data_IF_900476674962
#
_entry.id   IF_900476674962
#
_cell.length_a   1.000
_cell.length_b   1.000
_cell.length_c   1.000
_cell.angle_alpha   90.00
_cell.angle_beta   90.00
_cell.angle_gamma   90.00
#
_symmetry.space_group_name_H-M   'P 1'
#
loop_
_entity.id
_entity.type
_entity.pdbx_description
1 polymer ?
#
# COMPACT_ATOMS: atom_id res chain seq x y z
N UNK A 1 7.04 -24.67 38.63
CA UNK A 1 6.44 -24.73 37.26
C UNK A 1 5.94 -23.60 36.68
N UNK A 2 6.44 -22.75 35.56
CA UNK A 2 6.18 -21.76 35.06
C UNK A 2 7.24 -21.71 33.45
N UNK A 3 7.25 -22.45 32.58
CA UNK A 3 8.22 -22.61 31.25
C UNK A 3 7.27 -21.74 30.47
N UNK A 4 8.05 -20.40 30.11
CA UNK A 4 8.03 -19.90 29.30
C UNK A 4 7.64 -20.40 28.02
N UNK A 5 6.45 -20.17 27.74
CA UNK A 5 5.79 -20.49 26.36
C UNK A 5 6.03 -19.62 25.12
N UNK A 6 7.25 -18.45 25.06
CA UNK A 6 7.59 -17.29 23.88
C UNK A 6 9.36 -18.49 22.84
N UNK A 7 8.81 -19.62 23.12
CA UNK A 7 9.35 -19.60 21.80
C UNK A 7 8.12 -19.77 20.46
N UNK A 8 8.15 -18.14 20.16
CA UNK A 8 7.68 -17.86 19.37
C UNK A 8 8.30 -18.26 18.17
N UNK A 9 7.45 -19.09 16.89
CA UNK A 9 7.72 -20.42 15.90
C UNK A 9 8.86 -19.44 15.09
N UNK A 10 9.95 -19.65 15.54
CA UNK A 10 11.43 -19.49 14.27
C UNK A 10 10.98 -21.01 13.46
N UNK A 11 9.82 -21.24 12.79
CA UNK A 11 9.64 -21.76 11.67
C UNK A 11 11.04 -21.77 10.64
N UNK A 12 11.40 -22.86 10.59
CA UNK A 12 12.48 -22.63 9.58
C UNK A 12 11.89 -23.01 8.09
N UNK A 13 10.91 -22.38 7.60
CA UNK A 13 10.45 -22.06 5.97
C UNK A 13 10.90 -21.24 6.11
N UNK A 14 12.26 -20.97 4.82
CA UNK A 14 13.25 -20.63 4.30
C UNK A 14 12.78 -19.19 3.43
N UNK A 15 11.57 -18.64 3.20
CA UNK A 15 11.34 -17.35 2.87
C UNK A 15 10.64 -16.15 3.46
N UNK A 16 11.56 -15.16 3.72
CA UNK A 16 11.36 -14.10 4.85
C UNK A 16 10.49 -13.34 4.31
N UNK A 17 10.29 -12.87 5.54
CA UNK A 17 8.72 -11.77 5.37
C UNK A 17 9.45 -10.40 4.39
N UNK A 18 7.96 -9.81 3.79
CA UNK A 18 8.49 -8.76 3.25
C UNK A 18 9.15 -7.38 4.06
N UNK A 19 10.34 -6.63 4.16
CA UNK A 19 10.84 -6.16 5.27
C UNK A 19 10.24 -4.64 5.56
N UNK A 20 9.55 -4.22 4.14
CA UNK A 20 8.18 -2.96 4.65
C UNK A 20 7.16 -3.18 5.74
N UNK A 21 5.78 -4.43 4.82
CA UNK A 21 5.07 -4.68 5.79
C UNK A 21 4.93 -5.94 6.78
N UNK A 22 5.89 -6.33 7.08
CA UNK A 22 6.04 -7.62 7.98
C UNK A 22 5.20 -9.28 7.48
N UNK A 23 4.66 -9.21 6.22
CA UNK A 23 3.82 -10.14 5.39
C UNK A 23 4.93 -10.84 5.04
N UNK A 24 4.49 -12.10 4.66
CA UNK A 24 5.41 -13.34 3.60
C UNK A 24 5.20 -13.06 2.75
N UNK A 25 6.41 -13.43 2.00
CA UNK A 25 5.83 -12.81 0.50
C UNK A 25 5.41 -14.17 -0.19
N UNK A 26 3.98 -13.95 -0.54
CA UNK A 26 3.11 -14.88 -1.13
C UNK A 26 3.65 -15.69 -2.18
N UNK A 27 3.14 -17.35 -2.20
CA UNK A 27 3.63 -17.92 -3.45
C UNK A 27 2.56 -17.85 -4.19
N UNK A 28 2.69 -17.90 -5.24
CA UNK A 28 1.28 -17.58 -6.69
C UNK A 28 1.15 -19.46 -6.75
N UNK A 29 -0.27 -19.53 -7.00
CA UNK A 29 -0.49 -21.15 -7.16
C UNK A 29 -0.73 -21.01 -8.66
N UNK A 30 -0.11 -22.14 -9.31
CA UNK A 30 -0.02 -22.59 -10.30
C UNK A 30 -1.60 -22.25 -11.58
N UNK A 31 -2.70 -22.90 -10.38
CA UNK A 31 -4.07 -22.02 -11.26
C UNK A 31 -4.10 -20.48 -11.13
N UNK A 32 -3.64 -19.73 -10.91
CA UNK A 32 -3.17 -18.02 -10.55
C UNK A 32 -2.90 -17.89 -11.91
N UNK A 33 -1.75 -19.17 -12.58
CA UNK A 33 -0.84 -18.36 -13.71
C UNK A 33 -2.01 -18.88 -15.12
N UNK A 34 -3.16 -19.69 -15.04
CA UNK A 34 -3.41 -19.84 -16.32
C UNK A 34 -4.70 -18.52 -16.39
N UNK A 35 -5.37 -18.47 -15.16
CA UNK A 35 -5.80 -16.93 -15.31
C UNK A 35 -5.16 -15.27 -15.34
N UNK A 36 -3.80 -15.68 -15.71
CA UNK A 36 -2.87 -14.20 -16.00
C UNK A 36 -2.12 -14.66 -17.04
N UNK A 37 -2.27 -15.93 -17.68
CA UNK A 37 -1.03 -15.67 -18.71
C UNK A 37 -1.30 -15.34 -20.02
N UNK A 38 -2.88 -14.91 -20.05
CA UNK A 38 -3.28 -14.29 -21.11
C UNK A 38 -2.89 -12.25 -21.01
N UNK A 39 -2.60 -12.13 -19.86
CA UNK A 39 -2.26 -11.10 -19.40
C UNK A 39 -1.08 -10.32 -19.55
N UNK A 40 -0.15 -11.42 -19.11
CA UNK A 40 1.57 -11.52 -19.16
C UNK A 40 2.17 -12.12 -19.64
N UNK A 41 1.47 -13.04 -20.73
CA UNK A 41 2.32 -13.59 -21.84
C UNK A 41 2.07 -12.69 -22.90
N UNK A 42 3.32 -11.87 -23.35
CA UNK A 42 3.44 -11.46 -24.76
C UNK A 42 2.97 -12.35 -26.08
N UNK A 43 1.35 -12.43 -26.39
CA UNK A 43 1.58 -13.21 -27.65
C UNK A 43 2.53 -12.97 -29.03
N UNK A 44 4.02 -12.13 -28.73
CA UNK A 44 4.17 -11.61 -29.36
C UNK A 44 5.93 -11.50 -29.18
N UNK A 45 6.51 -12.28 -27.85
CA UNK A 45 7.74 -12.13 -28.14
C UNK A 45 8.44 -10.70 -26.98
N UNK A 46 7.89 -9.41 -27.08
CA UNK A 46 7.95 -8.52 -26.48
C UNK A 46 7.68 -8.83 -24.71
N UNK A 47 8.87 -7.59 -24.13
CA UNK A 47 9.13 -8.36 -22.49
C UNK A 47 8.42 -7.13 -21.91
N UNK A 48 7.74 -7.76 -21.24
CA UNK A 48 6.88 -6.73 -20.34
C UNK A 48 8.03 -6.59 -18.70
N UNK A 49 7.81 -4.43 -18.94
CA UNK A 49 8.30 -4.19 -17.84
C UNK A 49 7.91 -4.28 -16.72
N UNK A 50 9.00 -3.59 -15.54
CA UNK A 50 8.86 -3.55 -13.97
C UNK A 50 7.34 -2.46 -13.90
N UNK A 51 7.15 -1.14 -14.65
CA UNK A 51 6.38 -0.50 -14.80
C UNK A 51 5.38 -0.67 -15.36
N UNK A 52 4.90 -1.35 -16.74
CA UNK A 52 3.71 -1.99 -17.09
C UNK A 52 3.36 -3.24 -15.89
N UNK A 53 3.86 -4.16 -15.22
CA UNK A 53 3.68 -4.83 -14.03
C UNK A 53 2.77 -4.31 -13.05
N UNK A 54 3.43 -3.26 -12.68
CA UNK A 54 3.27 -2.43 -11.38
C UNK A 54 2.05 -1.45 -11.41
N UNK A 55 1.66 -1.52 -12.76
CA UNK A 55 0.41 -0.33 -13.20
C UNK A 55 -0.62 -1.49 -13.64
N UNK A 56 -0.40 -2.48 -13.71
CA UNK A 56 -1.08 -3.86 -14.20
C UNK A 56 -2.82 -3.97 -12.98
N UNK A 57 -3.75 -4.43 -13.57
CA UNK A 57 -5.09 -4.20 -12.77
C UNK A 57 -5.12 -5.49 -12.29
N UNK A 58 -5.23 -5.91 -11.06
CA UNK A 58 -4.93 -7.13 -10.31
C UNK A 58 -6.83 -7.95 -9.83
N UNK A 59 -7.71 -7.14 -10.12
CA UNK A 59 -8.90 -7.01 -9.87
C UNK A 59 -9.37 -8.34 -9.84
N UNK A 60 -8.95 -9.34 -10.88
CA UNK A 60 -9.57 -10.47 -10.50
C UNK A 60 -8.86 -11.16 -9.65
N UNK A 61 -7.73 -11.39 -9.76
CA UNK A 61 -6.86 -12.21 -8.65
C UNK A 61 -5.71 -11.19 -7.42
N UNK A 62 -6.51 -10.30 -6.89
CA UNK A 62 -5.57 -9.75 -5.70
C UNK A 62 -4.53 -9.67 -4.90
N UNK A 63 -4.48 -11.05 -4.82
CA UNK A 63 -3.38 -12.06 -4.09
C UNK A 63 -1.97 -11.61 -4.97
N UNK A 64 -2.39 -12.07 -6.63
CA UNK A 64 -1.00 -12.41 -7.32
C UNK A 64 -0.49 -11.05 -7.22
N UNK A 65 -0.47 -9.74 -7.48
CA UNK A 65 -0.08 -8.70 -6.80
C UNK A 65 1.21 -8.95 -5.57
N UNK A 66 0.72 -9.36 -4.32
CA UNK A 66 1.33 -9.78 -3.49
C UNK A 66 2.49 -11.07 -2.89
N UNK A 67 2.23 -11.96 -4.89
CA UNK A 67 3.56 -13.06 -5.10
C UNK A 67 4.33 -12.35 -6.12
N UNK A 68 4.39 -11.22 -6.02
CA UNK A 68 5.39 -10.39 -6.73
C UNK A 68 6.43 -9.58 -5.76
N UNK A 69 7.55 -9.57 -6.28
CA UNK A 69 8.32 -8.92 -4.97
C UNK A 69 9.56 -8.42 -5.55
N UNK A 70 10.45 -7.56 -5.07
CA UNK A 70 11.67 -7.27 -5.78
C UNK A 70 12.73 -6.93 -4.31
N UNK A 71 13.47 -7.31 -4.22
CA UNK A 71 14.93 -7.53 -3.19
C UNK A 71 15.91 -6.12 -3.11
N UNK A 72 16.01 -5.20 -2.10
CA UNK A 72 17.22 -4.49 -1.56
C UNK A 72 18.59 -5.82 -1.34
N UNK A 73 19.30 -5.52 -2.12
CA UNK A 73 20.37 -6.54 -2.34
C UNK A 73 21.77 -5.76 -2.10
N UNK A 74 22.41 -6.64 -1.59
CA UNK A 74 23.49 -6.06 -0.51
C UNK A 74 24.60 -6.94 -0.94
N UNK A 75 25.53 -6.51 -2.15
CA UNK A 75 26.66 -7.45 -2.89
C UNK A 75 27.90 -7.71 -1.73
N UNK A 76 28.77 -8.50 -1.92
CA UNK A 76 29.48 -8.35 -0.84
C UNK A 76 30.90 -7.36 -1.50
N UNK A 77 30.56 -6.68 -2.13
CA UNK A 77 31.58 -5.16 -2.09
C UNK A 77 30.97 -3.83 -1.22
N UNK A 78 29.89 -4.43 -0.72
CA UNK A 78 29.09 -3.41 0.37
C UNK A 78 27.88 -2.59 -0.62
N UNK A 79 28.06 -2.83 -1.90
CA UNK A 79 27.07 -1.43 -2.77
C UNK A 79 25.21 -2.45 -2.55
N UNK A 80 24.52 -1.61 -2.17
CA UNK A 80 23.19 -1.61 -2.47
C UNK A 80 22.31 -1.19 -3.63
N UNK A 81 21.17 -2.04 -4.21
CA UNK A 81 20.58 -1.95 -5.16
C UNK A 81 19.22 -2.32 -4.92
N UNK A 82 18.49 -2.16 -5.87
CA UNK A 82 16.97 -2.32 -6.09
C UNK A 82 16.95 -3.80 -6.98
N UNK A 83 16.59 -4.54 -6.64
CA UNK A 83 16.15 -5.63 -7.91
C UNK A 83 15.26 -5.42 -9.15
N UNK A 84 15.02 -5.95 -9.93
CA UNK A 84 13.98 -6.36 -10.81
C UNK A 84 13.01 -7.07 -10.06
N UNK A 85 11.23 -7.12 -10.71
CA UNK A 85 10.56 -7.65 -10.31
C UNK A 85 10.77 -9.07 -10.63
N UNK A 86 10.25 -9.96 -9.76
CA UNK A 86 10.21 -11.51 -9.21
C UNK A 86 8.83 -11.86 -9.16
N UNK A 87 8.37 -12.77 -9.44
CA UNK A 87 7.16 -13.91 -9.16
C UNK A 87 7.89 -14.96 -8.18
N UNK A 88 7.18 -15.31 -6.85
CA UNK A 88 7.05 -16.09 -5.83
C UNK A 88 6.29 -17.11 -6.60
N UNK A 89 7.29 -18.62 -7.06
CA UNK A 89 7.00 -19.57 -7.81
C UNK A 89 7.47 -20.70 -6.74
N UNK A 90 6.21 -21.42 -6.35
CA UNK A 90 6.65 -22.77 -5.59
C UNK A 90 8.31 -22.62 -4.38
N UNK A 91 8.22 -23.82 -3.52
CA UNK A 91 9.35 -24.02 -3.08
C UNK A 91 10.94 -23.54 -3.41
N UNK A 92 10.87 -22.23 -3.66
CA UNK A 92 12.50 -21.70 -3.76
C UNK A 92 13.44 -22.12 -2.63
N UNK A 93 14.14 -23.02 -2.19
CA UNK A 93 14.44 -22.98 -1.18
C UNK A 93 15.44 -22.57 -0.79
N UNK A 94 15.52 -21.95 -0.08
CA UNK A 94 16.20 -20.88 1.02
C UNK A 94 17.18 -19.83 0.31
N UNK A 95 17.17 -19.25 -1.45
CA UNK A 95 17.72 -18.29 -1.79
C UNK A 95 16.87 -17.63 -2.56
N UNK A 96 17.19 -16.58 -3.23
CA UNK A 96 16.61 -15.38 -3.79
C UNK A 96 17.25 -15.74 -5.24
N UNK A 97 16.57 -15.53 -6.97
CA UNK A 97 17.27 -15.58 -8.15
C UNK A 97 16.26 -14.14 -8.51
N UNK A 98 17.33 -12.92 -8.38
CA UNK A 98 16.19 -12.04 -9.19
C UNK A 98 16.96 -11.54 -10.39
N UNK A 99 16.34 -10.75 -11.32
CA UNK A 99 17.03 -10.15 -11.83
C UNK A 99 17.87 -8.34 -11.16
N UNK A 100 18.95 -8.73 -11.93
CA UNK A 100 19.97 -7.17 -10.98
C UNK A 100 19.53 -5.95 -11.64
N UNK A 101 19.00 -5.57 -12.55
CA UNK A 101 18.48 -4.64 -13.30
C UNK A 101 16.96 -4.13 -12.57
N UNK A 102 16.61 -3.54 -12.78
CA UNK A 102 15.70 -2.60 -11.57
C UNK A 102 14.42 -2.86 -12.44
N UNK A 103 14.27 -2.71 -13.72
CA UNK A 103 13.24 -2.42 -14.95
C UNK A 103 12.76 -3.70 -15.33
N UNK A 104 13.78 -4.95 -15.01
CA UNK A 104 13.63 -6.26 -15.73
C UNK A 104 12.24 -6.72 -15.04
N UNK A 105 11.98 -7.80 -15.38
CA UNK A 105 10.95 -8.46 -14.81
C UNK A 105 10.65 -10.18 -14.66
N UNK A 106 10.67 -11.15 -13.67
CA UNK A 106 10.93 -12.60 -14.39
C UNK A 106 9.40 -13.20 -13.35
N UNK A 107 9.00 -13.75 -14.95
CA UNK A 107 7.57 -14.55 -14.40
C UNK A 107 7.62 -15.84 -14.92
N UNK A 108 6.65 -16.58 -14.12
CA UNK A 108 6.37 -18.18 -14.30
C UNK A 108 7.30 -18.97 -14.46
N UNK A 109 7.56 -20.37 -14.15
CA UNK A 109 8.17 -21.76 -14.05
C UNK A 109 9.29 -21.72 -15.03
N UNK A 110 9.51 -20.66 -15.91
CA UNK A 110 10.19 -20.89 -17.33
C UNK A 110 11.98 -20.29 -16.81
N UNK A 111 12.23 -20.73 -15.82
CA UNK A 111 13.16 -20.52 -14.97
C UNK A 111 14.15 -21.57 -15.39
N UNK A 112 14.19 -22.45 -16.35
CA UNK A 112 14.81 -23.53 -17.20
C UNK A 112 15.36 -22.77 -17.82
N UNK A 113 15.11 -21.86 -18.89
CA UNK A 113 15.97 -20.58 -19.29
C UNK A 113 16.76 -20.06 -18.42
N UNK A 114 17.83 -20.47 -18.01
CA UNK A 114 19.20 -20.02 -16.95
C UNK A 114 19.25 -18.19 -18.25
N UNK A 115 18.84 -17.64 -16.86
CA UNK A 115 19.05 -15.87 -17.49
C UNK A 115 20.39 -15.70 -17.10
N UNK A 116 21.22 -15.50 -18.27
CA UNK A 116 22.26 -15.13 -17.75
C UNK A 116 23.28 -14.41 -16.81
N UNK A 117 22.21 -13.24 -16.36
CA UNK A 117 22.33 -12.22 -15.14
C UNK A 117 21.66 -12.49 -14.34
N UNK A 118 21.25 -13.59 -13.67
CA UNK A 118 20.65 -13.30 -11.82
C UNK A 118 21.55 -14.43 -11.34
N UNK A 119 21.61 -13.30 -10.31
CA UNK A 119 22.80 -13.58 -9.04
C UNK A 119 21.85 -14.46 -7.54
N UNK A 120 22.49 -15.50 -6.86
CA UNK A 120 21.84 -15.88 -6.29
C UNK A 120 22.49 -15.17 -4.60
N UNK A 121 21.14 -14.54 -3.89
CA UNK A 121 21.16 -13.93 -2.86
C UNK A 121 21.19 -14.83 -1.54
N UNK A 122 21.54 -14.71 -0.54
CA UNK A 122 20.90 -15.19 0.90
C UNK A 122 19.96 -14.52 1.22
N UNK A 123 18.94 -15.09 2.13
CA UNK A 123 17.85 -14.14 3.44
C UNK A 123 18.69 -12.95 4.11
N UNK A 124 18.47 -12.33 4.01
CA UNK A 124 18.72 -10.76 5.03
C UNK A 124 17.59 -11.46 6.14
N UNK A 125 18.19 -10.70 7.61
CA UNK A 125 17.65 -10.71 8.63
C UNK A 125 17.43 -9.34 8.86
N UNK A 126 16.60 -8.19 9.32
CA UNK A 126 16.78 -6.98 9.93
C UNK A 126 16.72 -7.06 11.63
N UNK A 127 16.39 -7.99 11.88
CA UNK A 127 16.30 -8.30 13.23
C UNK A 127 17.75 -8.49 13.88
N UNK A 128 18.73 -9.60 13.36
CA UNK A 128 20.05 -9.85 14.06
C UNK A 128 21.10 -8.48 14.39
N UNK A 129 21.10 -8.09 15.46
CA UNK A 129 22.07 -7.17 15.64
C UNK A 129 24.41 -7.66 14.83
N UNK A 130 24.20 -8.87 14.42
CA UNK A 130 25.29 -8.92 14.25
C UNK A 130 25.45 -10.27 12.89
N UNK A 131 25.62 -9.38 11.47
CA UNK A 131 25.64 -10.18 10.58
C UNK A 131 27.29 -10.73 10.44
N UNK A 132 27.53 -12.00 10.93
CA UNK A 132 29.27 -12.32 10.63
C UNK A 132 28.77 -12.89 9.27
N UNK A 133 29.55 -12.32 8.16
CA UNK A 133 29.62 -13.06 6.70
C UNK A 133 29.65 -14.38 7.07
N UNK A 134 29.18 -15.24 7.18
CA UNK A 134 29.50 -16.77 7.08
C UNK A 134 29.57 -17.22 5.52
N UNK A 135 30.87 -16.34 4.88
CA UNK A 135 31.70 -17.04 3.69
C UNK A 135 31.28 -15.68 2.52
N UNK A 136 32.19 -15.23 2.25
CA UNK A 136 32.71 -14.02 1.15
C UNK A 136 32.88 -13.80 0.35
N UNK A 137 31.63 -14.88 -0.48
CA UNK A 137 31.44 -14.87 -1.86
C UNK A 137 29.63 -14.45 -1.73
N UNK A 138 29.24 -14.31 -1.52
CA UNK A 138 27.33 -13.82 -1.64
C UNK A 138 26.74 -12.86 -1.08
N UNK A 139 25.92 -12.30 -1.29
CA UNK A 139 25.31 -11.10 -1.30
C UNK A 139 24.31 -11.29 -0.77
N UNK A 140 23.71 -10.32 0.56
CA UNK A 140 21.90 -10.20 0.99
C UNK A 140 20.95 -10.07 0.23
N UNK A 141 19.68 -10.37 0.45
CA UNK A 141 18.44 -10.21 0.07
C UNK A 141 17.87 -9.74 1.07
N UNK A 142 17.28 -8.73 1.00
CA UNK A 142 15.94 -7.82 2.14
C UNK A 142 14.63 -7.73 0.76
N UNK A 143 13.67 -8.66 0.83
CA UNK A 143 12.75 -8.79 -0.14
C UNK A 143 11.66 -7.70 -0.16
N UNK A 144 10.92 -7.20 -0.79
CA UNK A 144 9.77 -6.43 -0.54
C UNK A 144 8.57 -7.05 -1.60
N UNK A 145 7.62 -6.96 -0.85
CA UNK A 145 6.13 -6.97 -2.26
C UNK A 145 6.38 -5.91 -3.26
N UNK A 146 6.18 -6.29 -4.19
CA UNK A 146 6.02 -5.01 -5.45
C UNK A 146 4.89 -4.19 -4.67
N UNK A 147 3.52 -4.23 -4.59
CA UNK A 147 2.93 -3.28 -4.47
C UNK A 147 3.68 -2.29 -2.90
N UNK A 148 4.46 -2.95 -1.88
CA UNK A 148 4.71 -2.34 -1.09
C UNK A 148 6.00 -1.61 -0.99
N UNK A 149 6.81 -1.45 -2.38
CA UNK A 149 7.82 -1.04 -2.87
C UNK A 149 7.29 0.10 -4.13
N UNK A 150 6.13 0.03 -4.84
CA UNK A 150 5.20 0.91 -5.54
C UNK A 150 4.94 2.11 -4.21
N UNK A 151 4.11 1.80 -3.32
CA UNK A 151 3.74 2.80 -2.07
C UNK A 151 4.93 2.91 -1.40
N UNK A 152 6.03 2.87 -1.54
CA UNK A 152 7.19 3.60 -0.48
C UNK A 152 7.50 4.39 -1.77
N UNK A 153 7.72 4.46 -2.66
CA UNK A 153 8.34 5.61 -3.67
C UNK A 153 7.28 6.51 -3.94
N UNK A 154 5.98 6.34 -3.76
CA UNK A 154 4.78 7.58 -3.93
C UNK A 154 4.91 8.12 -2.54
N UNK A 155 5.77 7.62 -1.13
CA UNK A 155 5.55 8.31 -0.22
C UNK A 155 6.70 9.15 -0.17
N UNK A 156 8.04 8.43 -0.37
CA UNK A 156 9.24 8.90 -0.33
C UNK A 156 10.03 8.80 -1.75
N UNK A 157 9.78 9.63 -2.56
CA UNK A 157 10.52 9.84 -3.85
C UNK A 157 11.56 8.57 -3.95
N UNK A 158 11.70 8.18 -5.13
CA UNK A 158 12.21 6.74 -5.79
C UNK A 158 13.75 7.13 -5.48
N UNK A 159 14.16 8.24 -6.29
CA UNK A 159 15.78 8.44 -6.18
C UNK A 159 16.12 8.48 -4.81
N UNK A 160 15.59 9.47 -3.99
CA UNK A 160 15.92 9.65 -2.33
C UNK A 160 16.22 8.10 -2.28
N UNK A 161 15.07 7.45 -2.00
CA UNK A 161 15.07 5.81 -1.83
C UNK A 161 16.04 5.05 -2.16
N UNK A 162 16.47 5.23 -3.20
CA UNK A 162 17.60 4.43 -4.06
C UNK A 162 18.84 4.94 -3.85
N UNK A 163 18.97 6.05 -3.38
CA UNK A 163 20.29 7.20 -3.51
C UNK A 163 20.72 6.40 -1.77
N UNK A 164 20.01 6.33 -0.93
CA UNK A 164 19.96 6.32 0.73
C UNK A 164 19.55 4.80 0.87
N UNK A 165 19.79 3.21 0.68
CA UNK A 165 19.17 2.18 0.66
C UNK A 165 19.46 1.65 2.05
N UNK A 166 21.35 2.50 2.34
CA UNK A 166 21.75 2.13 3.93
C UNK A 166 20.72 2.24 4.99
N UNK A 167 20.70 4.11 4.65
CA UNK A 167 19.44 4.27 6.18
C UNK A 167 18.06 4.06 5.72
N UNK A 168 17.70 3.33 4.62
CA UNK A 168 16.56 2.86 4.68
C UNK A 168 16.46 1.46 5.88
N UNK A 169 17.12 0.51 5.06
CA UNK A 169 17.37 -0.64 6.08
C UNK A 169 17.99 -0.82 7.52
N UNK A 170 18.59 0.61 8.01
CA UNK A 170 18.56 0.84 9.14
C UNK A 170 17.34 1.43 9.72
N UNK A 171 16.54 1.97 9.23
CA UNK A 171 15.14 2.43 9.47
C UNK A 171 14.11 1.24 9.63
N UNK A 172 14.37 0.54 8.75
CA UNK A 172 13.41 -0.71 8.57
C UNK A 172 14.16 -1.76 9.94
N UNK A 173 15.34 -2.42 10.28
CA UNK A 173 15.82 -2.58 11.34
C UNK A 173 15.26 -2.24 12.31
N UNK A 174 15.44 -0.90 12.83
CA UNK A 174 15.19 -0.20 13.74
C UNK A 174 13.76 -0.45 14.33
N UNK A 175 12.92 0.17 13.50
CA UNK A 175 11.29 0.04 13.14
C UNK A 175 10.85 -1.23 13.62
N UNK A 176 11.27 -2.56 13.12
CA UNK A 176 11.25 -4.10 13.83
C UNK A 176 11.70 -4.19 15.16
N UNK A 177 12.82 -3.75 15.64
CA UNK A 177 13.50 -4.28 16.89
C UNK A 177 12.95 -3.42 17.68
N UNK A 178 12.50 -1.83 17.71
CA UNK A 178 11.50 -1.62 18.90
C UNK A 178 10.46 -1.69 19.22
N UNK A 179 9.44 -2.97 18.58
CA UNK A 179 8.74 -3.91 18.63
C UNK A 179 7.24 -2.82 18.09
N UNK A 180 7.46 -2.13 17.23
CA UNK A 180 6.62 -0.97 16.63
C UNK A 180 6.18 -1.99 15.70
N UNK A 181 6.73 -2.28 15.14
CA UNK A 181 5.73 -3.84 13.95
C UNK A 181 4.96 -4.51 15.12
N UNK A 182 5.12 -4.52 16.15
CA UNK A 182 4.35 -5.58 17.13
C UNK A 182 3.12 -5.89 17.25
N UNK A 183 3.10 -3.59 17.47
CA UNK A 183 1.64 -3.41 18.12
C UNK A 183 0.77 -3.43 16.85
N UNK A 184 1.32 -3.64 15.44
CA UNK A 184 0.90 -4.26 14.31
C UNK A 184 0.51 -5.39 14.13
N UNK A 185 0.75 -6.55 14.73
CA UNK A 185 1.40 -7.79 14.67
C UNK A 185 0.94 -8.76 15.65
N UNK A 186 -0.61 -8.70 16.24
CA UNK A 186 -1.07 -9.46 15.50
C UNK A 186 -2.50 -8.71 15.95
N UNK A 187 -2.86 -8.19 14.65
CA UNK A 187 -5.26 -8.45 14.75
C UNK A 187 -5.19 -9.72 14.46
N UNK A 188 -6.06 -10.34 15.85
CA UNK A 188 -6.22 -11.79 15.99
C UNK A 188 -5.63 -12.63 14.94
N UNK A 189 -5.45 -13.43 14.41
CA UNK A 189 -5.82 -14.62 13.55
C UNK A 189 -7.06 -14.88 13.01
N UNK A 190 -7.27 -14.39 11.95
CA UNK A 190 -8.30 -14.92 11.31
C UNK A 190 -9.84 -14.28 12.21
N UNK A 191 -10.10 -12.48 12.13
CA UNK A 191 -11.67 -12.19 12.00
C UNK A 191 -12.01 -13.35 10.63
N UNK A 192 -12.37 -14.47 10.99
CA UNK A 192 -13.37 -15.11 10.08
C UNK A 192 -14.45 -14.25 9.61
N UNK A 193 -14.33 -13.60 8.28
CA UNK A 193 -14.97 -12.64 8.03
C UNK A 193 -15.78 -13.48 6.79
N UNK A 194 -16.60 -14.82 6.96
CA UNK A 194 -17.32 -15.48 6.00
C UNK A 194 -18.17 -14.71 5.10
N UNK A 195 -18.12 -14.08 4.12
CA UNK A 195 -18.17 -13.77 2.82
C UNK A 195 -19.23 -15.11 2.38
N UNK A 196 -20.65 -14.46 2.01
CA UNK A 196 -21.43 -15.28 2.58
C UNK A 196 -21.54 -16.63 1.03
N UNK A 197 -20.38 -16.37 -0.01
CA UNK A 197 -20.42 -16.93 -1.13
C UNK A 197 -19.43 -17.24 -1.64
N UNK A 198 -17.89 -17.65 -0.74
CA UNK A 198 -16.80 -18.31 -0.80
C UNK A 198 -16.55 -18.48 0.46
N UNK A 199 -16.14 -19.98 0.31
CA UNK A 199 -15.48 -19.78 1.81
C UNK A 199 -13.69 -20.20 1.68
N UNK A 200 -13.68 -19.12 1.26
CA UNK A 200 -12.08 -18.38 0.91
C UNK A 200 -11.96 -17.38 2.23
N UNK A 201 -10.73 -17.85 3.15
CA UNK A 201 -10.40 -17.00 4.15
C UNK A 201 -9.36 -15.97 3.73
N UNK A 202 -9.92 -14.87 3.03
CA UNK A 202 -9.23 -13.62 2.42
C UNK A 202 -8.55 -13.09 3.34
N UNK A 203 -7.10 -13.62 3.60
CA UNK A 203 -6.22 -12.44 4.79
C UNK A 203 -6.31 -11.27 3.74
N UNK A 204 -6.72 -10.01 4.32
CA UNK A 204 -6.57 -8.43 4.06
C UNK A 204 -5.02 -8.13 3.88
N UNK A 205 -4.20 -8.19 4.52
CA UNK A 205 -2.91 -8.45 4.33
C UNK A 205 -2.79 -8.70 3.13
N UNK A 206 -3.30 -9.68 2.39
CA UNK A 206 -2.62 -9.93 0.73
C UNK A 206 -3.37 -9.40 -0.30
N UNK A 207 -4.45 -8.49 0.06
CA UNK A 207 -5.10 -7.49 -1.10
C UNK A 207 -4.05 -6.70 -1.57
N UNK A 208 -3.98 -6.10 -2.54
CA UNK A 208 -3.42 -5.26 -3.32
C UNK A 208 -3.42 -4.16 -2.67
N UNK A 209 -2.35 -3.11 -1.76
CA UNK A 209 -2.79 -2.31 -1.58
C UNK A 209 -2.54 -0.98 -2.47
N UNK A 210 -1.87 -1.08 -3.36
CA UNK A 210 -2.02 -0.29 -4.57
C UNK A 210 -2.51 0.42 -5.55
N UNK A 211 -3.67 -0.72 -5.47
CA UNK A 211 -5.01 -1.22 -6.27
C UNK A 211 -6.21 -1.03 -5.15
N UNK A 212 -7.19 -0.12 -5.58
CA UNK A 212 -8.26 -0.76 -4.78
C UNK A 212 -9.44 -0.45 -5.60
N UNK A 213 -10.05 -1.60 -6.36
CA UNK A 213 -11.17 -1.47 -7.30
C UNK A 213 -11.87 -0.59 -7.07
N UNK A 214 -13.35 -0.05 -5.47
CA UNK A 214 -14.16 -0.04 -5.38
C UNK A 214 -13.53 1.79 -5.32
N UNK A 215 -12.37 2.85 -5.21
CA UNK A 215 -11.86 3.67 -5.64
C UNK A 215 -12.22 4.12 -7.35
N UNK A 216 -11.39 2.83 -7.77
CA UNK A 216 -11.65 3.16 -9.46
C UNK A 216 -12.94 3.04 -9.88
N UNK A 217 -13.59 2.72 -9.53
CA UNK A 217 -15.45 2.53 -9.92
C UNK A 217 -15.88 4.08 -9.55
N UNK A 218 -15.72 4.14 -8.39
CA UNK A 218 -15.76 5.95 -8.12
C UNK A 218 -15.65 6.86 -8.64
N UNK A 219 -14.07 7.07 -9.21
CA UNK A 219 -13.60 7.70 -9.83
C UNK A 219 -14.19 7.80 -11.42
N UNK A 220 -14.22 6.55 -11.67
CA UNK A 220 -15.06 6.25 -13.04
C UNK A 220 -16.16 7.26 -13.44
N UNK A 221 -17.04 7.06 -12.48
CA UNK A 221 -18.47 7.05 -12.15
C UNK A 221 -18.44 9.03 -12.16
N UNK A 222 -17.27 9.77 -11.07
CA UNK A 222 -17.05 10.93 -11.02
C UNK A 222 -16.76 11.48 -12.20
N UNK A 223 -16.11 10.94 -13.16
CA UNK A 223 -15.70 10.84 -14.52
C UNK A 223 -17.01 11.50 -15.54
N UNK A 224 -18.08 10.37 -14.95
CA UNK A 224 -19.25 10.86 -15.93
C UNK A 224 -20.48 11.31 -15.51
N UNK A 225 -20.26 11.77 -14.05
CA UNK A 225 -21.42 12.64 -13.51
C UNK A 225 -21.37 13.88 -14.26
N UNK A 226 -22.49 14.16 -14.84
CA UNK A 226 -22.39 15.77 -15.39
C UNK A 226 -22.42 16.60 -14.24
N UNK A 227 -21.34 18.07 -14.43
CA UNK A 227 -21.86 18.60 -13.22
C UNK A 227 -22.86 19.25 -12.50
N UNK A 228 -22.79 19.32 -11.10
CA UNK A 228 -23.89 19.72 -10.81
C UNK A 228 -25.15 20.17 -10.28
N UNK A 229 -26.30 20.06 -10.47
CA UNK A 229 -27.95 20.71 -10.70
C UNK A 229 -27.50 22.13 -10.71
N UNK A 230 -27.85 22.75 -11.64
CA UNK A 230 -28.01 24.53 -11.56
C UNK A 230 -28.61 25.18 -10.44
N UNK A 231 -27.71 26.32 -9.80
CA UNK A 231 -28.02 27.05 -9.14
C UNK A 231 -29.68 27.42 -8.89
N UNK A 232 -29.82 27.63 -7.64
CA UNK A 232 -31.70 28.01 -7.32
C UNK A 232 -31.45 29.33 -7.56
N UNK A 233 -32.49 29.87 -8.39
CA UNK A 233 -32.85 31.16 -8.18
C UNK A 233 -32.42 32.11 -7.22
N UNK A 234 -31.17 33.49 -6.84
CA UNK A 234 -31.07 34.31 -6.40
C UNK A 234 -31.92 34.32 -4.90
N UNK A 235 -33.49 34.36 -5.28
CA UNK A 235 -34.40 35.08 -4.36
C UNK A 235 -34.94 33.51 -3.77
N UNK A 236 -34.82 32.53 -3.56
CA UNK A 236 -34.98 31.53 -2.59
C UNK A 236 -34.49 31.46 -0.77
N UNK A 237 -35.26 31.71 -0.22
CA UNK A 237 -34.92 32.02 0.74
C UNK A 237 -33.84 31.19 1.97
N UNK A 238 -33.79 30.07 2.02
CA UNK A 238 -32.89 28.85 2.31
C UNK A 238 -31.92 28.87 1.41
N UNK A 239 -31.63 29.82 0.02
CA UNK A 239 -30.45 29.71 -0.82
C UNK A 239 -29.80 30.59 -0.25
N UNK A 240 -29.99 31.52 0.82
CA UNK A 240 -29.04 32.50 1.08
C UNK A 240 -28.74 32.49 2.29
N UNK A 241 -27.72 30.59 2.62
CA UNK A 241 -27.00 30.71 3.78
C UNK A 241 -25.33 31.02 2.99
N UNK A 242 -24.83 31.81 3.69
CA UNK A 242 -23.41 31.67 3.53
C UNK A 242 -22.49 31.02 3.00
N UNK A 243 -22.16 30.43 2.04
CA UNK A 243 -21.41 29.41 1.86
C UNK A 243 -20.48 28.35 2.99
N UNK A 244 -19.37 29.34 3.99
CA UNK A 244 -19.15 28.92 5.14
C UNK A 244 -19.41 28.09 5.78
N UNK A 245 -21.28 28.78 6.24
CA UNK A 245 -21.73 27.94 6.84
C UNK A 245 -22.54 26.54 6.54
N UNK A 246 -22.73 26.77 5.04
CA UNK A 246 -22.82 25.45 4.30
C UNK A 246 -22.07 24.43 4.44
N UNK A 247 -20.24 24.77 4.37
CA UNK A 247 -19.25 23.84 4.18
C UNK A 247 -19.08 23.50 5.62
N UNK A 248 -19.64 24.08 6.58
CA UNK A 248 -19.39 23.91 8.59
C UNK A 248 -20.53 22.99 8.37
N UNK A 249 -21.61 23.03 8.23
CA UNK A 249 -22.43 22.10 8.62
C UNK A 249 -22.26 20.60 7.74
N UNK A 250 -21.71 21.09 6.10
CA UNK A 250 -21.30 19.70 5.35
C UNK A 250 -20.14 18.55 6.10
N UNK A 251 -19.44 19.64 7.03
CA UNK A 251 -18.30 19.53 7.67
C UNK A 251 -18.50 18.22 8.96
N UNK A 252 -19.57 19.04 9.98
CA UNK A 252 -20.01 18.60 10.92
C UNK A 252 -20.95 16.90 10.73
N UNK A 253 -22.01 16.84 9.54
CA UNK A 253 -22.38 15.54 8.94
C UNK A 253 -20.98 14.60 8.55
N UNK A 254 -19.67 15.07 7.77
CA UNK A 254 -19.40 14.17 7.20
C UNK A 254 -18.27 13.78 8.33
N UNK A 255 -18.13 14.42 9.19
CA UNK A 255 -17.15 14.13 10.26
C UNK A 255 -17.81 13.05 11.42
N UNK A 256 -19.22 13.13 11.37
CA UNK A 256 -19.88 12.27 12.37
C UNK A 256 -19.65 11.16 12.23
N UNK A 257 -18.27 10.29 12.61
CA UNK A 257 -18.16 8.74 12.46
C UNK A 257 -19.56 7.82 13.18
N UNK A 258 -20.29 8.27 13.99
CA UNK A 258 -21.01 7.50 14.52
C UNK A 258 -22.38 7.31 13.45
N UNK A 259 -22.31 8.40 12.39
CA UNK A 259 -23.39 7.87 11.44
C UNK A 259 -23.35 6.72 10.37
N UNK A 260 -23.42 5.62 9.42
CA UNK A 260 -23.73 5.15 8.70
C UNK A 260 -23.81 5.45 7.25
N UNK A 261 -24.57 6.83 7.33
CA UNK A 261 -25.27 7.29 6.26
C UNK A 261 -24.67 8.64 6.09
N UNK A 262 -23.74 9.26 6.43
CA UNK A 262 -23.06 10.72 6.42
C UNK A 262 -22.82 11.22 5.07
N UNK A 263 -22.09 10.52 3.88
CA UNK A 263 -22.21 10.59 2.88
C UNK A 263 -23.54 11.20 1.99
N UNK A 264 -24.58 9.87 2.42
CA UNK A 264 -25.96 10.30 2.23
C UNK A 264 -26.63 11.46 2.30
N UNK A 265 -26.78 11.35 3.91
CA UNK A 265 -26.99 12.53 4.30
C UNK A 265 -26.64 14.59 4.14
N UNK A 266 -25.30 14.56 3.43
CA UNK A 266 -24.71 15.59 3.30
C UNK A 266 -25.40 15.60 1.79
N UNK A 267 -25.14 14.77 0.77
CA UNK A 267 -25.85 14.73 -0.33
C UNK A 267 -27.62 15.28 -0.26
N UNK A 268 -27.85 14.31 0.49
CA UNK A 268 -29.55 15.02 0.84
C UNK A 268 -29.43 16.08 0.98
N UNK A 269 -28.91 16.69 2.49
CA UNK A 269 -28.82 18.49 2.43
C UNK A 269 -28.40 19.24 1.39
N UNK A 270 -27.36 19.13 1.14
CA UNK A 270 -27.40 19.87 -0.30
C UNK A 270 -27.94 19.68 -1.37
N UNK A 271 -28.72 18.72 -1.91
CA UNK A 271 -29.84 18.50 -2.64
C UNK A 271 -30.86 19.10 -2.29
N UNK A 272 -31.27 19.17 -0.39
CA UNK A 272 -32.85 19.69 -0.25
C UNK A 272 -32.61 21.57 -0.41
N UNK A 273 -31.48 21.72 0.30
CA UNK A 273 -30.79 23.00 0.02
C UNK A 273 -30.18 23.56 -1.09
N UNK A 274 -30.29 22.71 -2.28
CA UNK A 274 -29.35 23.22 -3.60
C UNK A 274 -28.27 24.12 -3.12
N UNK A 275 -27.70 23.59 -2.27
CA UNK A 275 -26.38 24.42 -2.12
C UNK A 275 -25.42 23.12 -3.14
N UNK A 276 -24.26 24.93 -3.26
CA UNK A 276 -23.29 23.84 -4.17
C UNK A 276 -22.09 24.74 -3.39
N UNK A 277 -21.32 23.87 -2.83
CA UNK A 277 -19.83 23.78 -2.58
C UNK A 277 -19.20 24.13 -3.57
N UNK A 278 -18.14 25.33 -3.47
CA UNK A 278 -16.64 24.84 -4.16
C UNK A 278 -16.02 23.80 -4.03
N UNK A 279 -15.49 23.67 -6.05
CA UNK A 279 -14.47 22.30 -5.84
C UNK A 279 -13.41 21.93 -5.03
N UNK A 280 -12.66 23.62 -4.87
CA UNK A 280 -11.76 23.61 -3.43
C UNK A 280 -12.22 22.60 -2.94
N UNK A 281 -13.39 22.95 -1.51
CA UNK A 281 -13.81 22.53 -0.91
C UNK A 281 -13.62 20.77 -0.70
N UNK A 282 -14.19 20.10 -1.98
CA UNK A 282 -14.27 18.64 -2.29
C UNK A 282 -12.82 18.12 -2.62
N UNK A 283 -12.13 18.94 -2.99
CA UNK A 283 -10.70 18.31 -3.58
C UNK A 283 -10.32 18.67 -2.03
N UNK A 284 -9.87 19.35 -1.13
CA UNK A 284 -9.70 19.56 0.15
C UNK A 284 -9.45 18.06 0.93
N UNK A 285 -11.35 17.34 0.62
CA UNK A 285 -11.71 16.21 1.68
C UNK A 285 -11.22 15.26 0.93
N UNK A 286 -10.83 15.58 -0.48
CA UNK A 286 -10.22 14.20 -1.37
C UNK A 286 -8.86 14.11 -0.95
N UNK A 287 -8.35 14.93 -0.94
CA UNK A 287 -6.70 14.65 -0.37
C UNK A 287 -6.16 14.58 1.10
N UNK A 288 -6.11 12.80 0.78
CA UNK A 288 -5.89 12.13 2.20
C UNK A 288 -5.04 11.12 1.99
N UNK A 289 -3.63 10.76 2.75
CA UNK A 289 -2.74 9.83 2.05
C UNK A 289 -3.24 8.45 1.56
N UNK A 290 -4.28 8.18 1.84
CA UNK A 290 -5.10 7.03 1.49
C UNK A 290 -5.71 6.84 -0.33
N UNK A 291 -5.62 8.08 -0.42
CA UNK A 291 -5.63 8.46 -2.34
C UNK A 291 -5.17 8.49 -2.85
N UNK A 292 -4.01 7.88 -3.26
CA UNK A 292 -3.00 8.05 -4.42
C UNK A 292 -3.77 8.39 -5.79
N UNK A 293 -4.61 7.90 -5.74
CA UNK A 293 -5.02 7.70 -7.36
C UNK A 293 -5.78 9.41 -7.24
N UNK A 294 -5.94 10.40 -6.39
CA UNK A 294 -7.13 10.96 -6.41
C UNK A 294 -5.94 12.55 -7.10
N UNK A 295 -4.52 12.13 -6.62
CA UNK A 295 -3.35 13.16 -6.80
C UNK A 295 -2.92 12.99 -8.18
N UNK A 296 -2.50 12.11 -8.73
CA UNK A 296 -3.09 11.68 -10.58
C UNK A 296 -3.87 12.92 -11.02
N UNK A 297 -5.42 13.12 -10.34
CA UNK A 297 -6.07 13.46 -11.10
C UNK A 297 -6.29 14.98 -10.53
N UNK A 298 -5.87 15.50 -9.77
CA UNK A 298 -6.03 16.88 -9.55
C UNK A 298 -4.84 17.27 -10.29
N UNK A 299 -4.16 16.50 -10.97
CA UNK A 299 -2.97 16.76 -11.97
C UNK A 299 -3.22 16.39 -13.40
N UNK A 300 -4.35 16.23 -13.74
CA UNK A 300 -5.31 15.77 -15.26
C UNK A 300 -6.10 17.03 -15.45
N UNK A 301 -6.25 17.69 -16.63
CA UNK A 301 -6.89 18.29 -16.52
C UNK A 301 -8.53 18.19 -17.11
N UNK A 302 -8.28 16.56 -16.62
CA UNK A 302 -10.02 15.88 -16.84
C UNK A 302 -11.05 16.55 -15.73
N UNK A 303 -11.99 16.82 -16.42
CA UNK A 303 -13.76 17.52 -15.59
C UNK A 303 -14.03 16.22 -15.04
N UNK A 304 -13.98 16.69 -13.34
CA UNK A 304 -14.51 15.42 -12.06
C UNK A 304 -15.80 15.88 -11.32
N UNK A 305 -16.20 15.60 -10.82
CA UNK A 305 -17.22 15.54 -10.42
C UNK A 305 -16.77 15.29 -8.77
N UNK A 306 -16.01 16.64 -8.23
CA UNK A 306 -14.98 16.53 -7.29
C UNK A 306 -16.03 16.28 -5.61
N UNK A 307 -17.36 16.87 -6.00
CA UNK A 307 -18.48 16.46 -5.13
C UNK A 307 -19.19 15.13 -4.92
N UNK A 308 -19.58 14.20 -5.64
CA UNK A 308 -20.00 13.15 -6.09
C UNK A 308 -18.46 12.12 -5.23
N UNK A 309 -17.39 12.40 -6.03
CA UNK A 309 -16.10 12.24 -5.34
C UNK A 309 -15.97 11.69 -3.95
N UNK A 310 -16.08 13.10 -3.69
CA UNK A 310 -15.29 13.19 -1.69
C UNK A 310 -16.51 12.82 -1.24
N UNK A 311 -17.63 12.82 -1.51
CA UNK A 311 -19.15 12.15 -0.53
C UNK A 311 -18.87 10.36 -0.91
N UNK A 312 -18.75 10.27 -1.90
CA UNK A 312 -18.83 8.72 -2.50
C UNK A 312 -17.37 7.98 -1.47
N UNK A 313 -16.45 8.50 -1.63
CA UNK A 313 -15.32 8.21 -0.89
C UNK A 313 -15.48 7.93 0.47
N UNK A 314 -16.37 9.04 1.36
CA UNK A 314 -16.26 8.72 2.67
C UNK A 314 -17.35 7.49 3.03
N UNK A 315 -18.21 7.48 2.26
CA UNK A 315 -19.09 6.15 2.22
C UNK A 315 -18.18 5.13 1.96
N UNK A 316 -16.93 5.00 1.44
CA UNK A 316 -16.25 3.58 1.61
C UNK A 316 -15.85 2.93 2.91
N UNK A 317 -16.36 1.94 3.39
CA UNK A 317 -16.23 1.43 5.06
C UNK A 317 -14.67 0.60 4.56
N UNK A 318 -13.96 1.13 5.35
CA UNK A 318 -12.63 0.96 5.35
C UNK A 318 -12.53 -1.08 6.39
N UNK A 319 -13.55 -1.19 6.89
CA UNK A 319 -13.63 -2.69 7.30
C UNK A 319 -14.45 -3.60 6.29
N UNK A 320 -14.72 -3.38 5.41
CA UNK A 320 -15.38 -3.55 4.01
C UNK A 320 -14.44 -4.15 3.08
N UNK A 321 -13.35 -2.97 2.93
CA UNK A 321 -12.27 -3.24 1.86
C UNK A 321 -11.04 -3.72 2.23
N UNK A 322 -10.39 -5.21 1.81
CA UNK A 322 -9.35 -5.78 2.17
C UNK A 322 -8.07 -4.69 1.81
N UNK A 323 -8.33 -4.20 0.57
CA UNK A 323 -7.36 -3.49 -0.33
C UNK A 323 -6.91 -2.10 0.48
N UNK A 324 -8.39 -1.66 0.49
CA UNK A 324 -7.98 -0.17 1.14
C UNK A 324 -7.95 -0.41 2.94
N UNK A 325 -7.88 -1.39 3.24
CA UNK A 325 -7.48 -1.61 4.64
C UNK A 325 -6.07 -2.19 4.87
N UNK A 326 -5.18 -2.75 3.92
CA UNK A 326 -4.24 -3.32 3.65
C UNK A 326 -3.40 -1.55 3.37
N UNK A 327 -3.81 -0.77 2.43
CA UNK A 327 -3.26 0.52 2.22
C UNK A 327 -3.25 1.53 3.34
N UNK A 328 -4.13 1.62 4.21
CA UNK A 328 -4.46 2.20 5.62
C UNK A 328 -2.92 1.48 6.33
N UNK A 329 -3.20 0.43 6.65
CA UNK A 329 -1.85 -0.09 7.77
C UNK A 329 -0.47 0.35 6.85
N UNK A 330 -0.12 0.08 5.74
CA UNK A 330 1.01 0.07 5.23
C UNK A 330 1.07 1.91 5.23
N UNK A 331 0.05 2.50 5.09
CA UNK A 331 0.56 3.99 5.06
C UNK A 331 1.20 4.31 6.00
N UNK A 332 0.78 3.59 7.26
CA UNK A 332 0.86 3.79 8.74
C UNK A 332 2.26 3.56 8.97
N UNK A 333 2.37 2.48 8.70
CA UNK A 333 4.16 2.09 8.97
C UNK A 333 5.09 2.66 8.12
N UNK A 334 4.26 3.13 6.79
CA UNK A 334 5.50 4.11 5.94
C UNK A 334 5.57 5.35 6.71
N UNK A 335 4.52 6.05 6.85
CA UNK A 335 5.12 7.49 7.38
C UNK A 335 5.30 7.63 8.86
N UNK A 336 5.75 6.40 10.03
CA UNK A 336 6.62 6.36 10.62
C UNK A 336 7.88 6.06 10.57
N UNK A 337 8.18 5.19 9.17
CA UNK A 337 9.18 4.90 8.50
C UNK A 337 10.28 6.11 7.92
N UNK A 338 9.22 7.22 7.12
CA UNK A 338 9.43 8.04 6.57
C UNK A 338 10.21 9.66 7.51
N UNK A 339 9.86 9.65 8.57
CA UNK A 339 10.43 10.87 10.22
C UNK A 339 11.33 10.17 10.01
N UNK A 340 11.73 9.02 10.36
CA UNK A 340 12.99 8.24 10.82
C UNK A 340 13.84 7.95 9.84
N UNK A 341 14.00 7.98 8.69
CA UNK A 341 14.09 7.87 7.53
C UNK A 341 14.93 9.53 6.40
N UNK A 342 14.05 10.30 6.82
CA UNK A 342 14.42 11.86 6.83
C UNK A 342 15.42 12.52 7.87
N UNK A 343 15.53 11.86 8.93
CA UNK A 343 16.01 12.53 9.96
C UNK A 343 17.51 12.01 9.76
N UNK A 344 18.00 10.47 9.86
CA UNK A 344 18.98 9.46 8.99
C UNK A 344 19.75 10.56 8.20
N UNK A 345 18.95 10.62 7.01
CA UNK A 345 19.33 11.37 5.08
C UNK A 345 20.25 12.81 6.07
N UNK A 346 19.31 13.39 6.88
CA UNK A 346 19.71 14.57 7.51
C UNK A 346 21.05 14.61 8.78
N UNK A 347 21.49 13.33 8.70
CA UNK A 347 22.53 13.32 9.77
C UNK A 347 21.66 13.69 11.25
N UNK A 348 20.53 13.51 11.44
CA UNK A 348 19.99 14.06 13.13
C UNK A 348 20.42 12.96 14.12
N UNK A 349 20.80 13.00 14.88
CA UNK A 349 21.38 11.92 15.93
C UNK A 349 19.91 11.49 16.52
N UNK A 350 19.14 10.43 16.76
CA UNK A 350 17.84 10.19 16.83
C UNK A 350 18.48 9.90 18.34
N UNK A 351 17.16 10.08 19.32
CA UNK A 351 17.38 10.16 20.66
C UNK A 351 16.21 9.05 21.24
N UNK A 352 16.35 9.17 22.34
CA UNK A 352 15.27 7.77 23.14
C UNK A 352 14.02 8.32 23.11
N UNK A 353 13.86 9.67 23.49
CA UNK A 353 12.91 10.83 23.55
C UNK A 353 11.77 10.64 22.10
N UNK A 354 12.57 10.73 20.75
CA UNK A 354 11.83 10.08 19.35
C UNK A 354 11.39 9.06 18.69
N UNK A 355 11.49 7.80 19.71
CA UNK A 355 10.93 6.63 19.57
C UNK A 355 9.73 6.17 19.90
N UNK A 356 9.18 7.49 20.30
CA UNK A 356 7.53 7.26 20.18
C UNK A 356 7.26 7.78 18.63
N UNK A 357 7.24 6.55 18.02
CA UNK A 357 6.40 7.14 16.17
C UNK A 357 4.94 7.97 16.75
N UNK A 358 4.87 9.31 16.40
CA UNK A 358 4.20 10.13 16.65
C UNK A 358 2.70 9.96 16.32
N UNK A 359 2.84 8.91 15.28
CA UNK A 359 1.33 8.21 14.59
C UNK A 359 0.96 7.22 15.48
N UNK A 360 0.16 7.71 16.61
CA UNK A 360 -0.65 7.70 16.72
C UNK A 360 -1.63 7.65 15.84
N UNK A 361 -1.64 6.96 14.16
CA UNK A 361 -3.32 7.02 13.72
C UNK A 361 -3.87 5.98 14.53
N UNK A 362 -4.76 6.57 15.43
CA UNK A 362 -5.72 6.06 16.40
C UNK A 362 -6.78 5.48 15.13
N UNK A 363 -7.50 4.41 14.91
CA UNK A 363 -7.96 4.08 14.12
C UNK A 363 -9.79 4.55 14.29
N UNK A 364 -9.52 5.56 14.80
CA UNK A 364 -10.46 6.42 15.30
C UNK A 364 -10.81 7.89 14.73
N UNK A 365 -9.27 8.46 14.49
CA UNK A 365 -8.64 10.03 13.98
C UNK A 365 -8.90 9.50 12.34
N UNK A 366 -8.66 9.19 12.02
CA UNK A 366 -8.97 8.73 10.06
C UNK A 366 -10.63 8.65 9.62
N UNK A 367 -11.37 8.25 10.71
CA UNK A 367 -13.01 8.81 10.45
C UNK A 367 -13.52 9.97 10.52
N UNK A 368 -12.67 10.58 11.61
CA UNK A 368 -13.12 11.79 11.87
C UNK A 368 -12.66 12.89 11.39
N UNK A 369 -11.88 13.30 10.54
CA UNK A 369 -11.31 13.78 9.59
C UNK A 369 -11.93 13.98 8.57
#
# INVERSE_FOLDING_TARGET
MGKKQDAILTTRQGLTNCVICGSPIQFSRPEDWKEWSHILVPRTGQKITAEELEQADYSTVPSLAMSFYRIILHDPDGSLHVSGITQSLNKQRHRYRVPYNTQDVRLGASASFIWPRSREYEPGDLQADKYTPSGKRRGWAYPMHMPCWVLLRQMMSTQVVEQNLSYLLQTLSSFWRHGQGVHWTPIPRLVKYRAARWDVEVDWATANPVWVPEIQVRLKMARKTPPPMKRLPPDHPIGRVPVEIAMFIADLILSDTTRPMRGRDTHYMLWAFRWTLPDAYWKARCRTALLLEVDQILRSEESVDWQFLAISLVELPLNTNNALLNRHRLLGFLGCMQEEFQQRINGVKFTESDKKCGLVLKYGELNAE
#
